data_IF_776871360165
#
_entry.id   IF_776871360165
#
_cell.length_a   1.000
_cell.length_b   1.000
_cell.length_c   1.000
_cell.angle_alpha   90.00
_cell.angle_beta   90.00
_cell.angle_gamma   90.00
#
_symmetry.space_group_name_H-M   'P 1'
#
loop_
_entity.id
_entity.type
_entity.pdbx_description
1 polymer ?
#
# COMPACT_ATOMS: atom_id res chain seq x y z
N UNK A 1 -0.53 -34.79 17.18
CA UNK A 1 0.21 -35.81 17.13
C UNK A 1 0.19 -37.11 16.94
N UNK A 2 -0.69 -37.83 17.58
CA UNK A 2 -1.05 -39.40 17.08
C UNK A 2 -0.92 -39.63 15.61
N UNK A 3 -1.80 -39.09 14.73
CA UNK A 3 -1.64 -39.11 13.29
C UNK A 3 -0.12 -38.71 12.83
N UNK A 4 0.37 -37.89 12.97
CA UNK A 4 1.73 -37.32 12.86
C UNK A 4 2.82 -38.62 12.80
N UNK A 5 2.52 -39.08 13.98
CA UNK A 5 3.24 -40.11 14.57
C UNK A 5 3.28 -41.21 13.94
N UNK A 6 1.78 -41.65 13.60
CA UNK A 6 1.38 -42.73 12.65
C UNK A 6 2.04 -42.53 11.28
N UNK A 7 2.09 -41.11 10.53
CA UNK A 7 2.53 -40.68 8.85
C UNK A 7 3.77 -40.80 9.27
N UNK A 8 4.38 -41.09 9.98
CA UNK A 8 6.01 -41.26 10.29
C UNK A 8 6.53 -42.60 10.72
N UNK A 9 5.57 -43.67 10.59
CA UNK A 9 5.53 -45.01 10.90
C UNK A 9 5.39 -45.52 12.39
N UNK A 10 5.37 -44.48 13.44
CA UNK A 10 5.15 -44.99 14.83
C UNK A 10 4.01 -45.08 15.11
N UNK A 11 3.68 -46.29 15.56
CA UNK A 11 2.19 -46.37 15.97
C UNK A 11 1.97 -46.89 17.30
N UNK A 12 1.24 -45.40 18.16
CA UNK A 12 0.87 -45.09 19.22
C UNK A 12 -0.02 -46.33 19.43
N UNK A 13 -0.24 -46.97 20.78
CA UNK A 13 -1.23 -48.28 20.93
C UNK A 13 -2.27 -46.31 22.06
N UNK A 14 -4.05 -47.12 21.27
CA UNK A 14 -4.89 -45.43 21.99
C UNK A 14 -5.02 -45.65 23.29
N UNK A 15 -4.45 -46.62 23.78
CA UNK A 15 -4.65 -47.01 25.87
C UNK A 15 -3.75 -45.99 26.35
N UNK A 16 -2.24 -45.71 25.65
CA UNK A 16 -1.36 -44.96 26.01
C UNK A 16 -1.39 -43.65 25.32
N UNK A 17 -2.47 -43.04 24.60
CA UNK A 17 -2.34 -41.50 24.39
C UNK A 17 -2.70 -40.91 25.41
N UNK A 18 -3.76 -40.90 26.20
CA UNK A 18 -4.06 -40.15 27.54
C UNK A 18 -2.60 -39.89 28.72
N UNK A 19 -1.88 -40.39 28.02
CA UNK A 19 -0.80 -40.31 29.25
C UNK A 19 0.76 -39.99 28.75
N UNK A 20 -0.08 -39.57 26.93
CA UNK A 20 1.53 -39.35 26.72
C UNK A 20 1.57 -37.53 26.78
N UNK A 21 2.57 -37.36 28.33
CA UNK A 21 2.72 -36.34 28.26
C UNK A 21 3.61 -35.59 27.49
N UNK A 22 3.77 -34.90 26.47
CA UNK A 22 4.50 -33.90 25.68
C UNK A 22 4.74 -32.30 26.35
N UNK A 23 5.75 -32.60 27.13
CA UNK A 23 6.09 -31.28 27.15
C UNK A 23 6.79 -30.00 26.38
N UNK A 24 7.83 -30.52 25.49
CA UNK A 24 8.25 -29.90 24.16
C UNK A 24 8.32 -30.01 22.85
N UNK A 25 6.46 -29.85 23.10
CA UNK A 25 5.56 -29.82 21.65
C UNK A 25 4.45 -28.89 22.13
N UNK A 26 4.47 -27.86 20.68
CA UNK A 26 3.89 -26.56 20.77
C UNK A 26 2.40 -26.88 19.35
N UNK A 27 1.47 -26.57 19.80
CA UNK A 27 0.42 -26.64 18.45
C UNK A 27 0.66 -24.71 18.09
N UNK A 28 0.76 -24.98 15.99
CA UNK A 28 1.53 -23.78 15.85
C UNK A 28 0.18 -23.38 14.92
N UNK A 29 -0.25 -21.99 14.42
CA UNK A 29 -0.46 -21.83 13.15
C UNK A 29 0.80 -21.32 12.14
N UNK A 30 0.88 -21.41 11.18
CA UNK A 30 1.99 -21.31 9.97
C UNK A 30 1.44 -20.51 9.06
N UNK A 31 1.52 -19.42 8.56
CA UNK A 31 1.34 -18.44 7.74
C UNK A 31 2.62 -17.54 7.12
N UNK A 32 1.84 -17.72 5.75
CA UNK A 32 3.30 -17.46 4.83
C UNK A 32 2.84 -16.20 3.60
N UNK A 33 3.19 -15.15 3.00
CA UNK A 33 2.67 -13.94 1.79
C UNK A 33 3.46 -15.05 0.72
N UNK A 34 2.35 -15.88 -0.40
CA UNK A 34 2.82 -16.33 -1.43
C UNK A 34 3.13 -14.45 -2.51
N UNK A 35 4.49 -14.52 -3.00
CA UNK A 35 4.58 -12.91 -3.65
C UNK A 35 3.98 -13.50 -5.03
N UNK A 36 3.67 -12.32 -6.03
CA UNK A 36 2.99 -12.42 -7.37
C UNK A 36 4.26 -12.95 -7.78
N UNK A 37 4.24 -13.63 -8.81
CA UNK A 37 5.78 -14.27 -9.78
C UNK A 37 6.44 -15.22 -8.90
N UNK A 38 5.92 -15.64 -7.56
CA UNK A 38 7.12 -16.51 -7.20
C UNK A 38 6.85 -18.06 -8.12
N UNK A 39 7.89 -18.51 -8.63
CA UNK A 39 7.88 -20.04 -8.61
C UNK A 39 8.71 -20.74 -8.18
N UNK A 40 7.90 -21.79 -8.76
CA UNK A 40 8.07 -23.23 -7.97
C UNK A 40 9.37 -23.30 -7.66
N UNK A 41 10.00 -24.10 -6.67
CA UNK A 41 11.77 -23.96 -5.77
C UNK A 41 12.34 -22.32 -5.12
N UNK A 42 11.34 -21.48 -5.45
CA UNK A 42 11.28 -20.08 -5.02
C UNK A 42 11.49 -20.35 -3.01
N UNK A 43 12.19 -19.51 -2.07
CA UNK A 43 12.05 -19.87 -0.94
C UNK A 43 11.27 -17.98 -0.06
N UNK A 44 10.22 -18.30 0.59
CA UNK A 44 9.53 -17.82 1.11
C UNK A 44 9.77 -17.62 2.46
N UNK A 45 9.45 -16.14 3.30
CA UNK A 45 9.44 -16.25 4.57
C UNK A 45 8.00 -16.59 5.41
N UNK A 46 8.32 -17.61 6.82
CA UNK A 46 6.95 -17.96 7.46
C UNK A 46 7.13 -17.40 8.82
N UNK A 47 5.99 -16.89 9.07
CA UNK A 47 5.31 -16.56 10.68
C UNK A 47 4.83 -17.63 11.29
N UNK A 48 5.07 -18.33 12.53
CA UNK A 48 4.64 -18.94 13.51
C UNK A 48 4.12 -18.91 14.17
N UNK A 49 3.34 -19.20 14.92
CA UNK A 49 2.27 -18.45 16.19
C UNK A 49 2.14 -19.71 16.74
N UNK A 50 2.15 -19.60 18.36
CA UNK A 50 1.43 -20.47 19.15
C UNK A 50 -0.05 -20.46 19.63
N UNK A 51 -0.75 -21.61 19.05
CA UNK A 51 -1.98 -22.03 19.43
C UNK A 51 -2.86 -22.49 20.24
N UNK A 52 -2.61 -22.17 21.48
CA UNK A 52 -2.43 -22.58 23.06
C UNK A 52 -1.74 -22.32 23.86
N UNK A 53 -1.40 -23.62 24.61
CA UNK A 53 -1.16 -22.92 26.26
C UNK A 53 0.77 -22.70 25.92
N UNK A 54 1.05 -23.04 24.85
CA UNK A 54 3.12 -22.87 24.94
C UNK A 54 3.18 -22.03 25.49
N UNK A 55 4.16 -21.12 26.07
CA UNK A 55 4.25 -19.72 26.64
C UNK A 55 5.61 -19.44 26.17
N UNK A 56 6.52 -20.27 25.11
CA UNK A 56 7.74 -19.76 24.02
C UNK A 56 7.80 -20.77 23.42
N UNK A 57 8.15 -20.28 21.90
CA UNK A 57 8.39 -21.37 20.43
C UNK A 57 10.28 -21.24 20.83
N UNK A 58 11.08 -20.39 21.72
CA UNK A 58 12.34 -20.26 22.00
C UNK A 58 12.91 -21.57 21.18
N UNK A 59 13.94 -21.85 20.33
CA UNK A 59 14.45 -23.04 20.27
C UNK A 59 13.78 -24.20 19.55
N UNK A 60 12.35 -24.02 19.11
CA UNK A 60 11.63 -24.21 18.25
C UNK A 60 12.06 -24.84 16.98
N UNK A 61 11.84 -25.97 16.57
CA UNK A 61 11.62 -25.93 15.03
C UNK A 61 10.41 -26.63 14.28
N UNK A 62 9.93 -26.16 13.66
CA UNK A 62 8.68 -26.46 12.52
C UNK A 62 8.96 -27.86 11.66
N UNK A 63 8.16 -28.63 12.42
CA UNK A 63 8.28 -29.97 11.25
C UNK A 63 7.46 -29.53 9.54
N UNK A 64 7.98 -30.30 8.73
CA UNK A 64 7.34 -30.24 7.47
C UNK A 64 5.68 -30.46 7.49
N UNK A 65 5.07 -28.53 6.83
CA UNK A 65 3.93 -28.11 7.31
C UNK A 65 3.44 -27.91 5.93
N UNK A 66 2.38 -28.20 5.06
CA UNK A 66 2.20 -28.16 3.71
C UNK A 66 1.16 -26.35 4.10
N UNK A 67 1.25 -25.79 3.21
CA UNK A 67 0.78 -24.28 3.53
C UNK A 67 -0.19 -24.54 2.33
N UNK A 68 -1.44 -24.08 2.91
CA UNK A 68 -2.62 -24.43 1.74
C UNK A 68 -3.08 -22.89 1.57
N UNK A 69 -3.55 -22.54 0.32
CA UNK A 69 -4.60 -21.16 -0.13
C UNK A 69 -6.11 -21.91 -0.12
N UNK A 70 -6.97 -20.77 -0.16
CA UNK A 70 -8.42 -20.58 0.21
C UNK A 70 -9.28 -21.78 -0.53
N UNK A 71 -8.32 -21.91 -1.77
CA UNK A 71 -8.75 -23.43 -2.64
C UNK A 71 -8.83 -24.62 -1.72
N UNK A 72 -8.26 -24.85 -1.11
CA UNK A 72 -7.44 -26.04 -0.48
C UNK A 72 -6.25 -26.83 -1.44
N UNK A 73 -5.53 -26.25 -2.33
CA UNK A 73 -4.31 -26.06 -2.34
C UNK A 73 -3.06 -26.69 -1.70
N UNK A 74 -2.00 -27.43 -1.79
CA UNK A 74 -0.56 -26.55 -1.11
C UNK A 74 0.01 -26.11 -2.00
N UNK A 75 0.53 -24.80 -1.67
CA UNK A 75 1.05 -23.40 -2.35
C UNK A 75 2.88 -23.77 -2.07
N UNK A 76 2.95 -23.86 -1.30
CA UNK A 76 4.19 -24.50 -0.49
C UNK A 76 4.55 -25.32 0.50
N UNK A 77 5.57 -25.61 1.18
CA UNK A 77 5.79 -26.44 2.29
C UNK A 77 6.88 -26.21 3.20
N UNK A 78 6.39 -25.74 4.38
CA UNK A 78 7.21 -24.91 5.29
C UNK A 78 8.23 -26.04 6.32
N UNK A 79 9.44 -25.71 6.47
CA UNK A 79 9.69 -26.64 7.94
C UNK A 79 11.59 -25.22 8.27
N UNK A 80 11.85 -25.74 9.22
CA UNK A 80 13.06 -25.55 9.84
C UNK A 80 12.92 -24.71 11.28
N UNK A 81 14.59 -24.32 11.28
CA UNK A 81 14.42 -23.56 13.24
C UNK A 81 13.57 -22.03 13.23
N UNK A 82 13.27 -21.82 14.18
CA UNK A 82 12.52 -20.71 14.67
C UNK A 82 13.53 -19.69 14.87
N UNK A 83 13.26 -18.59 14.66
CA UNK A 83 14.30 -17.30 15.24
C UNK A 83 12.78 -16.52 15.33
N UNK A 84 13.16 -16.48 17.26
CA UNK A 84 12.25 -15.24 17.86
C UNK A 84 13.42 -14.05 18.31
N UNK A 85 12.36 -12.68 18.10
CA UNK A 85 13.06 -11.70 17.93
C UNK A 85 12.64 -11.03 19.34
N UNK A 86 13.18 -11.51 20.64
CA UNK A 86 13.05 -11.03 22.10
C UNK A 86 13.83 -12.22 22.96
N UNK A 87 14.42 -11.71 24.19
CA UNK A 87 14.65 -12.38 25.67
C UNK A 87 13.37 -12.25 26.87
N UNK A 88 13.57 -13.58 27.22
CA UNK A 88 12.60 -13.48 28.66
C UNK A 88 14.04 -13.85 29.80
N UNK A 89 13.71 -13.06 30.70
CA UNK A 89 14.76 -13.06 31.91
C UNK A 89 14.04 -13.63 33.25
N UNK A 90 14.16 -14.78 33.30
CA UNK A 90 13.38 -14.67 34.84
C UNK A 90 14.05 -14.45 36.54
N UNK A 91 14.02 -13.25 36.97
CA UNK A 91 14.63 -13.50 37.97
C UNK A 91 13.86 -13.07 39.29
N UNK A 92 14.25 -13.83 40.58
CA UNK A 92 13.80 -14.49 41.75
C UNK A 92 12.36 -13.43 42.45
N UNK A 93 12.63 -11.70 41.86
CA UNK A 93 11.60 -10.68 42.83
C UNK A 93 11.14 -10.37 41.67
N UNK A 94 11.34 -9.98 39.60
CA UNK A 94 11.08 -9.92 38.38
C UNK A 94 11.34 -10.21 37.50
N UNK A 95 10.68 -10.49 36.71
CA UNK A 95 10.67 -11.47 34.96
C UNK A 95 10.82 -9.98 34.38
N UNK A 96 11.50 -9.96 33.57
CA UNK A 96 11.81 -9.01 32.07
C UNK A 96 11.61 -9.55 30.91
N UNK A 97 10.58 -9.62 30.49
CA UNK A 97 9.77 -10.15 28.93
C UNK A 97 9.92 -8.94 28.13
N UNK A 98 10.98 -9.16 26.99
CA UNK A 98 10.93 -8.26 25.89
C UNK A 98 10.18 -9.14 24.49
N UNK A 99 9.31 -8.55 23.89
CA UNK A 99 8.83 -9.36 22.93
C UNK A 99 8.27 -10.49 22.94
N UNK A 100 7.32 -10.55 22.09
CA UNK A 100 6.32 -12.06 22.21
C UNK A 100 7.06 -13.19 21.86
N UNK A 101 7.46 -13.98 22.98
CA UNK A 101 7.64 -15.30 22.50
C UNK A 101 7.26 -16.49 21.83
N UNK A 102 5.76 -16.20 21.51
CA UNK A 102 4.77 -17.13 21.00
C UNK A 102 4.70 -17.33 19.65
N UNK A 103 5.57 -15.81 19.06
CA UNK A 103 5.17 -15.49 17.61
C UNK A 103 6.90 -15.79 17.21
N UNK A 104 7.46 -16.89 16.20
CA UNK A 104 8.54 -16.75 15.33
C UNK A 104 8.39 -16.58 14.52
N UNK A 105 9.40 -16.42 13.13
CA UNK A 105 9.94 -16.25 11.94
C UNK A 105 11.24 -17.54 11.22
N UNK A 106 10.54 -17.47 10.68
CA UNK A 106 11.64 -18.85 9.42
C UNK A 106 12.35 -17.89 8.57
N UNK A 107 13.24 -17.47 8.43
CA UNK A 107 13.76 -16.91 7.20
C UNK A 107 14.04 -17.77 6.02
N UNK A 108 13.20 -17.51 4.70
CA UNK A 108 13.29 -18.76 3.84
C UNK A 108 12.63 -19.64 3.84
N UNK A 109 11.28 -19.63 4.91
CA UNK A 109 11.40 -21.07 5.70
C UNK A 109 10.26 -22.08 4.99
N UNK A 110 9.59 -21.97 4.00
CA UNK A 110 8.90 -22.70 2.96
C UNK A 110 9.56 -21.77 1.70
N UNK A 111 9.31 -23.83 0.72
CA UNK A 111 9.89 -23.84 -0.49
C UNK A 111 8.04 -24.07 -1.23
N UNK A 112 8.30 -22.94 -2.26
CA UNK A 112 6.90 -22.96 -3.27
C UNK A 112 6.74 -24.07 -4.09
N UNK A 113 5.96 -25.03 -4.21
CA UNK A 113 5.52 -25.88 -4.61
C UNK A 113 4.75 -26.07 -6.12
N UNK A 114 4.02 -25.18 -5.93
CA UNK A 114 2.90 -24.88 -6.73
C UNK A 114 2.60 -23.13 -7.19
N UNK A 115 2.96 -22.57 -8.05
CA UNK A 115 3.26 -21.05 -9.07
C UNK A 115 1.53 -20.93 -8.92
N UNK A 116 1.08 -19.92 -9.28
CA UNK A 116 0.23 -18.57 -9.28
C UNK A 116 0.25 -18.60 -10.71
N UNK A 117 -0.65 -19.66 -11.45
CA UNK A 117 -0.99 -19.21 -12.58
C UNK A 117 -1.36 -18.03 -13.06
N UNK A 118 -0.29 -16.80 -13.55
CA UNK A 118 -0.57 -15.93 -13.89
C UNK A 118 -0.95 -16.20 -15.90
N UNK A 119 -2.32 -16.21 -16.04
CA UNK A 119 -2.72 -16.01 -17.34
C UNK A 119 -2.59 -14.57 -17.61
N UNK A 120 -1.64 -14.87 -18.68
CA UNK A 120 -1.54 -13.61 -19.87
C UNK A 120 -2.25 -13.14 -20.10
N UNK A 121 -3.66 -12.80 -19.74
CA UNK A 121 -4.64 -12.11 -20.27
C UNK A 121 -4.55 -11.15 -21.49
N UNK A 122 -5.32 -11.23 -22.75
CA UNK A 122 -5.10 -10.14 -23.86
C UNK A 122 -5.35 -8.24 -23.20
N UNK A 123 -5.56 -8.62 -21.81
CA UNK A 123 -6.04 -7.46 -20.81
C UNK A 123 -5.27 -7.26 -19.77
N UNK A 124 -4.70 -6.26 -19.16
CA UNK A 124 -4.37 -5.75 -18.11
C UNK A 124 -5.10 -4.82 -16.95
N UNK A 125 -5.47 -4.97 -15.61
CA UNK A 125 -6.56 -4.38 -15.21
C UNK A 125 -5.83 -3.27 -14.32
N UNK A 126 -5.14 -2.45 -14.03
CA UNK A 126 -4.84 -1.43 -13.22
C UNK A 126 -5.68 -0.83 -12.56
N UNK A 127 -5.50 -0.51 -10.82
CA UNK A 127 -6.46 -0.69 -9.40
C UNK A 127 -5.30 0.74 -8.75
N UNK A 128 -6.29 1.77 -9.15
CA UNK A 128 -5.96 2.57 -8.05
C UNK A 128 -5.86 2.59 -6.77
N UNK A 129 -4.79 2.99 -6.04
CA UNK A 129 -4.83 2.96 -4.64
C UNK A 129 -6.05 3.26 -4.13
N UNK A 130 -5.87 4.70 -4.68
CA UNK A 130 -7.24 5.73 -4.49
C UNK A 130 -7.97 6.19 -5.55
N UNK A 131 -9.47 5.94 -5.58
CA UNK A 131 -10.55 6.04 -6.17
C UNK A 131 -10.27 7.52 -6.82
N UNK A 132 -10.09 8.11 -7.86
CA UNK A 132 -10.30 9.32 -8.67
C UNK A 132 -10.21 9.13 -10.09
N UNK A 133 -11.49 9.81 -10.66
CA UNK A 133 -11.45 10.27 -11.73
C UNK A 133 -10.77 10.92 -12.92
N UNK A 134 -9.87 11.56 -12.34
CA UNK A 134 -8.98 12.91 -12.83
C UNK A 134 -8.06 12.16 -13.06
N UNK A 135 -7.44 11.52 -12.22
CA UNK A 135 -6.09 10.62 -11.79
C UNK A 135 -6.48 9.47 -13.27
N UNK A 136 -7.59 8.84 -13.23
CA UNK A 136 -7.72 7.36 -13.82
C UNK A 136 -7.41 8.00 -15.13
N UNK A 137 -8.27 9.22 -15.56
CA UNK A 137 -8.18 9.76 -17.09
C UNK A 137 -7.00 9.94 -17.52
N UNK A 138 -5.64 10.72 -16.37
CA UNK A 138 -4.39 11.26 -16.99
C UNK A 138 -4.00 10.10 -17.43
N UNK A 139 -3.81 8.88 -16.69
CA UNK A 139 -3.37 7.42 -16.69
C UNK A 139 -3.26 7.21 -18.10
N UNK A 140 -4.79 6.83 -18.33
CA UNK A 140 -5.28 6.63 -19.80
C UNK A 140 -4.55 7.23 -20.80
N UNK A 141 -4.70 8.68 -20.84
CA UNK A 141 -4.86 9.21 -21.70
C UNK A 141 -2.70 9.32 -21.72
N UNK A 142 -2.25 9.35 -21.00
CA UNK A 142 -0.89 9.09 -20.76
C UNK A 142 -0.16 7.85 -21.60
N UNK A 143 -0.73 6.63 -21.41
CA UNK A 143 -0.67 5.17 -22.13
C UNK A 143 -1.27 5.34 -23.22
N UNK A 144 -2.46 5.92 -23.49
CA UNK A 144 -2.77 6.12 -25.20
C UNK A 144 -1.68 7.16 -25.98
N UNK A 145 -1.16 8.14 -25.82
CA UNK A 145 -0.31 9.28 -25.98
C UNK A 145 1.33 8.19 -26.29
N UNK A 146 1.39 7.50 -25.40
CA UNK A 146 3.21 6.87 -25.45
C UNK A 146 2.66 5.61 -26.64
N UNK A 147 1.95 4.96 -26.23
CA UNK A 147 1.34 3.88 -27.68
C UNK A 147 0.83 4.15 -28.41
N UNK A 148 0.46 5.46 -29.09
CA UNK A 148 -0.39 5.83 -30.21
C UNK A 148 -1.13 5.25 -30.67
N UNK A 149 -2.05 4.65 -29.80
CA UNK A 149 -3.67 3.74 -30.08
C UNK A 149 -3.86 3.71 -28.43
N UNK A 150 -5.37 3.84 -29.14
CA UNK A 150 -6.73 3.55 -28.14
C UNK A 150 -6.57 2.51 -27.18
N UNK A 151 -5.36 2.31 -26.27
CA UNK A 151 -5.47 1.02 -25.58
C UNK A 151 -6.09 0.83 -24.73
N UNK A 152 -5.63 2.11 -23.56
CA UNK A 152 -6.12 2.21 -22.59
C UNK A 152 -7.84 2.59 -22.23
N UNK A 153 -8.51 2.06 -21.65
CA UNK A 153 -10.25 2.89 -21.07
C UNK A 153 -10.28 2.90 -19.63
N UNK A 154 -11.04 3.62 -18.96
CA UNK A 154 -11.27 4.12 -17.95
C UNK A 154 -12.33 3.65 -17.85
N UNK A 155 -12.87 2.01 -16.55
CA UNK A 155 -13.91 1.84 -16.45
C UNK A 155 -14.19 2.65 -15.55
N UNK A 156 -13.56 2.83 -14.33
CA UNK A 156 -14.19 3.99 -13.00
C UNK A 156 -12.87 4.95 -12.27
N UNK A 157 -13.28 5.14 -11.53
CA UNK A 157 -12.56 6.29 -11.00
C UNK A 157 -11.04 5.12 -10.34
N UNK A 158 -11.12 3.87 -9.78
CA UNK A 158 -10.73 3.14 -9.39
C UNK A 158 -10.16 2.43 -10.40
N UNK A 159 -10.07 1.81 -11.60
CA UNK A 159 -9.97 1.25 -12.65
C UNK A 159 -9.93 1.39 -13.83
N UNK A 160 -8.60 1.03 -14.65
CA UNK A 160 -8.09 1.27 -15.82
C UNK A 160 -7.77 -0.38 -16.65
N UNK A 161 -8.38 -0.26 -17.65
CA UNK A 161 -8.52 -1.36 -18.71
C UNK A 161 -7.41 -1.07 -19.53
N UNK A 162 -6.35 -1.80 -19.87
CA UNK A 162 -5.44 -1.81 -20.98
C UNK A 162 -5.40 -2.89 -21.81
N UNK A 163 -6.05 -2.53 -22.87
CA UNK A 163 -5.73 -4.26 -23.60
C UNK A 163 -3.72 -4.12 -24.28
N UNK A 164 -3.72 -5.63 -24.34
CA UNK A 164 -1.80 -5.97 -24.74
C UNK A 164 -2.38 -5.80 -25.93
N UNK A 165 -1.44 -5.47 -26.51
CA UNK A 165 -1.15 -5.30 -28.28
C UNK A 165 -0.65 -6.76 -28.39
N UNK A 166 -1.08 -6.95 -29.67
CA UNK A 166 -0.13 -8.54 -30.35
C UNK A 166 0.95 -8.56 -30.30
N UNK A 167 1.39 -7.87 -30.58
CA UNK A 167 3.30 -7.55 -30.50
C UNK A 167 3.95 -8.01 -29.11
N UNK A 168 3.07 -7.56 -27.97
CA UNK A 168 3.65 -8.28 -26.39
C UNK A 168 3.01 -8.95 -26.01
N UNK A 169 1.94 -9.80 -26.75
CA UNK A 169 1.20 -11.18 -26.06
C UNK A 169 2.06 -12.06 -25.84
N UNK A 170 3.42 -12.35 -26.32
CA UNK A 170 4.78 -13.33 -26.03
C UNK A 170 5.23 -12.48 -25.09
N UNK A 171 5.61 -11.47 -24.33
CA UNK A 171 6.03 -10.42 -23.83
C UNK A 171 5.55 -9.76 -22.73
N UNK A 172 4.59 -10.20 -21.91
CA UNK A 172 3.68 -8.78 -21.58
C UNK A 172 4.18 -7.94 -20.38
N UNK A 173 5.34 -8.59 -19.95
CA UNK A 173 6.08 -7.88 -18.66
C UNK A 173 7.20 -7.23 -19.55
N UNK A 174 7.51 -7.02 -20.45
CA UNK A 174 7.80 -6.05 -21.44
C UNK A 174 6.85 -4.44 -21.79
N UNK A 175 5.47 -4.53 -21.84
CA UNK A 175 5.09 -3.96 -21.91
C UNK A 175 4.35 -3.15 -20.48
N UNK A 176 4.16 -4.34 -19.34
CA UNK A 176 4.00 -3.35 -18.46
C UNK A 176 5.54 -2.80 -17.61
N UNK A 177 6.33 -2.98 -17.95
CA UNK A 177 7.66 -2.01 -17.74
C UNK A 177 7.43 -0.86 -18.34
N UNK A 178 7.00 -0.71 -19.88
CA UNK A 178 6.39 0.28 -20.30
C UNK A 178 5.87 1.36 -19.96
N UNK A 179 4.48 0.59 -19.37
CA UNK A 179 3.61 1.35 -18.51
C UNK A 179 3.79 2.16 -17.18
N UNK A 180 4.77 1.23 -16.62
CA UNK A 180 5.03 1.74 -15.54
C UNK A 180 6.27 3.23 -15.29
N UNK A 181 6.75 2.93 -16.38
CA UNK A 181 8.18 4.03 -16.68
C UNK A 181 7.01 5.33 -16.92
N UNK A 182 5.83 5.42 -16.84
CA UNK A 182 4.78 6.46 -17.52
C UNK A 182 4.81 7.56 -15.90
N UNK A 183 5.14 8.76 -16.41
CA UNK A 183 4.75 9.82 -15.39
C UNK A 183 3.90 10.30 -15.81
N UNK A 184 3.12 10.33 -14.69
CA UNK A 184 1.48 10.72 -14.47
C UNK A 184 1.35 11.83 -12.98
N UNK A 185 0.96 12.80 -13.26
CA UNK A 185 0.59 14.13 -12.12
C UNK A 185 -0.53 13.37 -11.73
N UNK A 186 -0.85 12.77 -10.09
CA UNK A 186 -1.98 12.66 -9.60
C UNK A 186 -2.88 13.67 -9.28
N UNK A 187 -4.01 13.45 -9.23
CA UNK A 187 -5.00 14.75 -8.56
C UNK A 187 -4.96 14.73 -7.32
N UNK A 188 -4.58 16.22 -6.52
CA UNK A 188 -4.09 16.54 -5.19
C UNK A 188 -5.45 17.17 -4.40
N UNK A 189 -6.03 16.76 -3.85
CA UNK A 189 -7.33 17.34 -2.78
C UNK A 189 -6.44 18.61 -1.96
N UNK A 190 -7.03 19.55 -2.35
CA UNK A 190 -7.04 20.52 -1.66
C UNK A 190 -6.96 20.49 -0.23
N UNK A 191 -5.87 20.08 0.70
CA UNK A 191 -6.50 20.02 1.80
C UNK A 191 -5.81 20.88 3.14
N UNK A 192 -6.35 21.41 4.18
CA UNK A 192 -5.95 22.25 4.78
C UNK A 192 -6.31 21.30 6.34
N UNK A 193 -4.90 21.38 6.91
CA UNK A 193 -5.11 20.39 8.21
C UNK A 193 -4.77 21.28 9.53
N UNK A 194 -5.79 21.55 10.22
CA UNK A 194 -5.77 22.28 11.81
C UNK A 194 -5.49 21.64 12.65
N UNK A 195 -4.27 21.85 13.51
CA UNK A 195 -4.28 21.01 14.67
C UNK A 195 -4.70 22.35 15.70
N UNK A 196 -5.31 21.84 16.53
CA UNK A 196 -6.70 22.99 17.60
C UNK A 196 -5.45 23.05 18.80
N UNK A 197 -4.77 22.34 19.37
CA UNK A 197 -3.87 22.24 20.10
C UNK A 197 -2.55 23.04 20.23
N UNK A 198 -1.64 22.66 18.95
CA UNK A 198 -0.54 23.45 19.01
C UNK A 198 -1.24 24.60 18.25
N UNK A 199 -2.04 25.16 17.23
CA UNK A 199 -2.51 25.90 16.77
C UNK A 199 -1.69 26.10 15.53
N UNK A 200 -1.43 24.46 14.47
CA UNK A 200 -0.50 24.23 13.37
C UNK A 200 -1.32 24.10 12.29
N UNK A 201 -1.28 25.27 11.54
CA UNK A 201 -1.55 25.04 9.50
C UNK A 201 -0.72 24.33 9.38
N UNK A 202 -0.89 23.16 8.16
CA UNK A 202 -0.31 22.61 7.13
C UNK A 202 -1.36 22.62 6.15
N UNK A 203 -0.79 23.61 5.02
CA UNK A 203 -1.43 23.97 3.38
C UNK A 203 -0.78 22.85 2.18
N UNK A 204 -1.84 22.31 1.49
CA UNK A 204 -0.94 21.39 0.02
C UNK A 204 -0.80 23.00 -0.67
N UNK A 205 0.17 22.58 -1.59
CA UNK A 205 0.14 23.76 -2.45
C UNK A 205 -1.05 23.72 -3.75
N UNK A 206 -2.17 23.03 -3.85
CA UNK A 206 -3.81 23.21 -4.66
C UNK A 206 -4.78 23.98 -3.82
N UNK A 207 -4.04 24.22 -2.25
CA UNK A 207 -5.38 25.34 -1.71
C UNK A 207 -4.88 26.37 -2.27
N UNK A 208 -6.41 26.95 -2.49
CA UNK A 208 -6.73 28.22 -3.26
C UNK A 208 -8.04 28.85 -2.30
N UNK A 209 -7.76 30.46 -2.13
CA UNK A 209 -8.38 31.29 -1.58
C UNK A 209 -9.33 32.12 -2.62
N UNK A 210 -10.46 31.77 -2.77
CA UNK A 210 -11.26 32.87 -3.58
C UNK A 210 -11.69 34.20 -2.77
N UNK A 211 -11.63 35.00 -3.75
CA UNK A 211 -12.27 36.45 -3.22
C UNK A 211 -13.42 36.51 -1.71
N UNK A 212 -12.83 37.06 -0.86
CA UNK A 212 -13.27 36.89 0.79
C UNK A 212 -12.91 37.96 1.52
N UNK A 213 -14.27 38.18 2.27
CA UNK A 213 -14.10 39.43 3.14
C UNK A 213 -14.18 38.40 4.52
N UNK A 214 -12.92 38.50 5.90
CA UNK A 214 -13.45 37.90 6.67
C UNK A 214 -13.12 39.21 8.24
N UNK A 215 -13.86 39.48 9.23
CA UNK A 215 -13.75 39.80 10.02
C UNK A 215 -13.69 39.12 10.96
N UNK A 216 -13.09 38.93 12.32
CA UNK A 216 -12.85 38.90 13.31
C UNK A 216 -12.37 39.55 14.39
N UNK A 217 -13.41 40.34 15.69
CA UNK A 217 -12.43 41.17 16.44
C UNK A 217 -12.71 42.44 15.69
N UNK A 218 -11.25 43.20 16.33
CA UNK A 218 -10.89 43.98 15.35
C UNK A 218 -10.30 43.95 14.39
N UNK A 219 -9.80 42.66 13.75
CA UNK A 219 -8.79 42.19 12.38
C UNK A 219 -10.16 41.99 10.88
N UNK A 220 -9.73 42.59 10.00
CA UNK A 220 -10.05 42.74 8.85
C UNK A 220 -9.20 42.13 8.01
N UNK A 221 -9.29 41.04 7.12
CA UNK A 221 -8.82 40.61 6.01
C UNK A 221 -9.47 41.18 4.76
N UNK A 222 -9.53 41.39 3.94
CA UNK A 222 -9.96 41.13 2.01
C UNK A 222 -9.33 40.84 1.30
N UNK A 223 -9.50 40.14 0.61
CA UNK A 223 -9.20 39.26 -0.61
C UNK A 223 -9.41 39.56 -1.83
N UNK A 224 -9.22 39.99 -2.71
CA UNK A 224 -9.74 39.88 -3.97
C UNK A 224 -9.11 40.12 -5.42
N UNK A 225 -9.74 39.46 -6.06
CA UNK A 225 -9.05 38.89 -7.52
C UNK A 225 -9.08 40.20 -8.12
N UNK A 226 -8.60 41.51 -9.19
CA UNK A 226 -8.47 42.11 -10.01
C UNK A 226 -7.75 41.96 -11.33
N UNK A 227 -7.95 41.39 -12.13
CA UNK A 227 -7.17 41.05 -13.16
C UNK A 227 -6.93 42.15 -13.94
N UNK A 228 -5.25 42.09 -14.23
CA UNK A 228 -5.04 43.34 -14.95
C UNK A 228 -4.55 43.12 -16.59
N UNK A 229 -5.42 43.93 -17.05
CA UNK A 229 -5.36 44.18 -18.96
C UNK A 229 -3.94 44.32 -19.10
N UNK A 230 -2.78 43.93 -19.40
CA UNK A 230 -1.67 44.21 -20.39
C UNK A 230 -1.73 44.88 -21.52
N UNK A 231 -1.89 45.97 -21.84
CA UNK A 231 -2.74 46.05 -23.33
C UNK A 231 -0.88 46.78 -24.04
N UNK A 232 -1.13 46.07 -25.42
CA UNK A 232 0.41 46.05 -26.13
C UNK A 232 0.74 47.73 -26.05
N UNK A 233 2.15 47.79 -26.02
CA UNK A 233 2.12 49.35 -26.39
C UNK A 233 1.78 49.74 -28.08
N UNK A 234 1.43 51.21 -28.32
CA UNK A 234 0.93 51.82 -29.36
C UNK A 234 2.13 51.57 -30.32
N UNK A 235 3.32 50.70 -30.06
CA UNK A 235 4.39 50.67 -31.43
C UNK A 235 4.68 49.15 -31.34
N UNK A 236 4.28 48.27 -30.89
CA UNK A 236 4.28 46.82 -30.60
C UNK A 236 3.89 46.14 -32.09
N UNK A 237 4.46 45.43 -32.40
CA UNK A 237 4.24 44.85 -33.61
C UNK A 237 2.80 44.36 -33.89
N UNK A 238 2.38 44.03 -35.31
CA UNK A 238 1.39 43.67 -35.58
C UNK A 238 1.67 42.00 -35.41
N UNK A 239 -0.20 41.85 -34.48
CA UNK A 239 0.08 40.72 -33.96
C UNK A 239 0.07 40.50 -31.95
N UNK A 240 0.40 41.43 -31.75
CA UNK A 240 0.59 41.48 -30.02
C UNK A 240 -0.94 41.51 -29.63
N UNK A 241 -0.98 40.74 -28.91
CA UNK A 241 -2.70 40.21 -28.31
C UNK A 241 -2.54 40.97 -27.06
N UNK A 242 -3.45 41.35 -26.08
CA UNK A 242 -3.87 42.20 -24.94
C UNK A 242 -3.72 40.47 -23.71
N UNK A 243 -3.30 40.71 -23.02
CA UNK A 243 -3.00 39.56 -21.77
C UNK A 243 -3.61 39.58 -20.78
N UNK A 244 -4.33 39.08 -19.74
CA UNK A 244 -5.02 38.85 -18.51
C UNK A 244 -4.10 38.86 -17.85
N UNK A 245 -3.25 39.61 -16.92
CA UNK A 245 -2.44 39.02 -15.58
C UNK A 245 -3.83 38.74 -14.64
N UNK A 246 -3.56 37.91 -13.78
CA UNK A 246 -4.37 37.70 -12.56
C UNK A 246 -3.09 39.04 -11.67
N UNK A 247 -4.31 39.52 -10.98
CA UNK A 247 -3.40 40.41 -9.69
C UNK A 247 -4.53 39.90 -8.12
N UNK A 248 -3.98 39.25 -7.55
CA UNK A 248 -4.63 38.98 -6.10
C UNK A 248 -4.11 40.40 -4.97
N UNK A 249 -4.94 41.43 -4.62
CA UNK A 249 -4.80 42.42 -4.14
C UNK A 249 -5.34 41.82 -2.47
N UNK A 250 -4.41 41.86 -1.80
CA UNK A 250 -5.11 41.78 0.14
C UNK A 250 -4.66 42.64 0.56
N UNK A 251 -6.05 43.20 1.13
CA UNK A 251 -5.71 43.95 2.47
C UNK A 251 -5.94 44.12 4.00
N UNK A 252 -5.36 43.66 4.58
CA UNK A 252 -5.35 43.27 6.05
C UNK A 252 -5.23 44.72 6.98
N UNK A 253 -6.59 45.01 8.15
CA UNK A 253 -5.96 46.04 9.21
C UNK A 253 -6.36 45.88 10.48
N UNK A 254 -6.31 46.71 11.40
CA UNK A 254 -7.23 46.62 12.76
C UNK A 254 -7.76 47.85 12.84
N UNK A 255 -9.24 47.45 12.80
CA UNK A 255 -10.54 48.62 12.56
C UNK A 255 -11.55 48.36 11.80
N UNK A 256 -12.57 48.35 12.15
CA UNK A 256 -13.93 48.24 11.93
C UNK A 256 -14.33 49.37 10.59
N UNK A 257 -13.47 50.58 10.66
CA UNK A 257 -13.87 51.86 9.97
C UNK A 257 -13.47 51.62 8.20
N UNK A 258 -13.13 50.34 7.90
CA UNK A 258 -12.49 49.86 6.55
C UNK A 258 -13.39 48.98 5.84
N UNK A 259 -14.11 49.02 6.26
CA UNK A 259 -15.15 47.66 5.69
C UNK A 259 -16.06 48.40 4.48
N UNK A 260 -16.21 49.62 4.52
CA UNK A 260 -17.40 50.41 4.11
C UNK A 260 -16.72 51.04 2.81
N UNK A 261 -16.00 50.34 1.89
CA UNK A 261 -15.67 51.15 0.89
C UNK A 261 -15.50 49.89 -0.27
#
# INVERSE_FOLDING_TARGET
>A
IVSMLKKLGVTVPTAEVDQLKFKNIATVIVTSALPPFAKQGDYIDVTVSSLGDSKSLQGGTLLMTPLKGPDGNTYAVAQGALSIGGFSVAGAARGIQKNHLTVGRIANGAQVEKELEYNSKKEIILALKKSDFTTASRISKAINDQMKDSLASMVNGGTIRVKVPELYLDNTSSFVTKIESLDVTPDAEAKVIIDERTGTIVMGESVKISSVAVAHGALFINIKEEPIVSQPSPLAPEGAEAVVLPRTRIAAGEGIDKLLV
#
